data_IF_765396814321
#
_entry.id   IF_765396814321
#
_cell.length_a   1.000
_cell.length_b   1.000
_cell.length_c   1.000
_cell.angle_alpha   90.00
_cell.angle_beta   90.00
_cell.angle_gamma   90.00
#
_symmetry.space_group_name_H-M   'P 1'
#
loop_
_entity.id
_entity.type
_entity.pdbx_description
1 polymer ?
#
# COMPACT_ATOMS: atom_id res chain seq x y z
N UNK A 1 43.72 -18.82 -57.35
CA UNK A 1 43.18 -17.14 -56.70
C UNK A 1 41.45 -17.49 -55.84
N UNK A 2 41.55 -17.45 -54.55
CA UNK A 2 40.52 -17.67 -53.62
C UNK A 2 40.22 -16.28 -53.19
N UNK A 3 39.33 -15.61 -52.92
CA UNK A 3 38.39 -15.20 -52.10
C UNK A 3 37.01 -14.83 -52.12
N UNK A 4 36.16 -15.72 -51.32
CA UNK A 4 35.13 -15.89 -51.04
C UNK A 4 34.24 -14.61 -50.10
N UNK A 5 33.43 -14.36 -50.36
CA UNK A 5 32.34 -13.41 -49.89
C UNK A 5 31.23 -14.08 -49.43
N UNK A 6 31.00 -14.91 -47.94
CA UNK A 6 30.37 -15.24 -47.70
C UNK A 6 29.23 -14.14 -46.86
N UNK A 7 27.98 -13.82 -47.07
CA UNK A 7 27.04 -13.10 -46.20
C UNK A 7 26.41 -13.59 -45.99
N UNK A 8 26.25 -13.69 -44.67
CA UNK A 8 25.50 -14.80 -43.44
C UNK A 8 24.11 -13.79 -42.82
N UNK A 9 23.43 -14.42 -43.81
CA UNK A 9 21.37 -13.76 -43.15
C UNK A 9 21.14 -14.39 -41.92
N UNK A 10 21.34 -13.33 -41.06
CA UNK A 10 20.93 -13.37 -39.89
C UNK A 10 19.71 -13.16 -39.55
N UNK A 11 18.57 -14.30 -39.35
CA UNK A 11 17.27 -14.51 -39.26
C UNK A 11 16.59 -13.15 -38.02
N UNK A 12 16.40 -12.09 -37.99
CA UNK A 12 16.06 -11.65 -36.51
C UNK A 12 14.28 -11.95 -36.60
N UNK A 13 14.30 -13.02 -36.05
CA UNK A 13 12.84 -13.43 -35.13
C UNK A 13 12.81 -12.08 -34.09
N UNK A 14 12.10 -11.06 -34.68
CA UNK A 14 11.46 -10.27 -33.64
C UNK A 14 9.55 -10.59 -33.28
N UNK A 15 9.52 -10.30 -31.61
CA UNK A 15 8.63 -11.33 -31.29
C UNK A 15 7.45 -9.81 -31.84
N UNK A 16 6.28 -10.44 -32.63
CA UNK A 16 5.11 -10.37 -32.91
C UNK A 16 4.09 -10.44 -31.74
N UNK A 17 3.85 -9.34 -31.09
CA UNK A 17 2.67 -8.48 -30.21
C UNK A 17 1.37 -8.83 -30.57
N UNK A 18 0.97 -10.12 -30.39
CA UNK A 18 -1.08 -9.87 -30.85
C UNK A 18 -1.54 -8.84 -30.28
N UNK A 19 -2.14 -7.68 -30.85
CA UNK A 19 -2.67 -6.91 -29.77
C UNK A 19 -4.01 -6.71 -30.43
N UNK A 20 -5.03 -7.43 -29.86
CA UNK A 20 -6.40 -7.39 -29.99
C UNK A 20 -7.34 -6.24 -30.04
N UNK A 21 -7.91 -5.63 -31.25
CA UNK A 21 -8.44 -4.87 -31.11
C UNK A 21 -9.91 -4.91 -30.77
N UNK A 22 -10.82 -3.90 -30.39
CA UNK A 22 -12.06 -3.87 -29.85
C UNK A 22 -12.99 -3.33 -30.76
N UNK A 23 -13.75 -3.64 -31.55
CA UNK A 23 -14.58 -2.67 -33.01
C UNK A 23 -15.78 -2.61 -32.62
N UNK A 24 -16.39 -1.72 -32.52
CA UNK A 24 -18.26 -1.66 -33.02
C UNK A 24 -18.52 -1.60 -34.49
N UNK A 25 -18.90 -2.13 -34.54
CA UNK A 25 -19.14 -2.71 -35.85
C UNK A 25 -21.09 -3.02 -36.27
N UNK A 26 -21.87 -1.78 -36.63
CA UNK A 26 -23.38 -1.87 -36.38
C UNK A 26 -23.39 -1.98 -35.12
N UNK A 27 -23.37 -1.50 -34.14
CA UNK A 27 -24.01 -1.51 -33.14
C UNK A 27 -23.27 -2.74 -31.79
N UNK A 28 -22.63 -3.53 -32.39
CA UNK A 28 -22.27 -4.67 -31.77
C UNK A 28 -20.68 -4.84 -31.38
N UNK A 29 -20.20 -5.28 -30.63
CA UNK A 29 -18.65 -5.28 -30.66
C UNK A 29 -18.31 -6.63 -31.18
N UNK A 30 -17.38 -6.62 -31.69
CA UNK A 30 -17.00 -7.47 -32.46
C UNK A 30 -14.60 -7.63 -32.45
N UNK A 31 -14.19 -8.68 -31.78
CA UNK A 31 -12.86 -8.47 -31.84
C UNK A 31 -11.81 -8.74 -32.96
N UNK A 32 -10.46 -8.19 -33.26
CA UNK A 32 -10.47 -8.54 -33.98
C UNK A 32 -8.83 -7.78 -34.33
N UNK A 33 -7.68 -8.72 -35.14
CA UNK A 33 -6.59 -8.53 -34.93
C UNK A 33 -5.43 -8.03 -35.54
N UNK A 34 -6.70 -7.00 -36.07
CA UNK A 34 -6.26 -5.34 -37.26
C UNK A 34 -7.16 -4.19 -36.55
N UNK A 35 -5.91 -2.97 -36.75
CA UNK A 35 -6.60 -1.59 -36.37
C UNK A 35 -8.15 -1.88 -37.11
N UNK A 36 -9.49 -0.90 -36.66
CA UNK A 36 -10.64 -0.47 -36.77
C UNK A 36 -10.60 0.79 -37.79
N UNK A 37 -11.20 0.08 -38.38
CA UNK A 37 -11.37 1.38 -40.23
C UNK A 37 -12.17 2.95 -39.74
N UNK A 38 -12.28 3.09 -38.33
CA UNK A 38 -13.17 4.45 -38.03
C UNK A 38 -12.80 4.64 -36.50
N UNK A 39 -12.59 5.95 -36.51
CA UNK A 39 -12.20 6.21 -35.04
C UNK A 39 -13.34 6.00 -34.46
N UNK A 40 -13.01 5.79 -33.09
CA UNK A 40 -13.07 5.94 -31.73
C UNK A 40 -12.02 4.57 -30.63
N UNK A 41 -10.75 4.66 -30.37
CA UNK A 41 -10.19 4.05 -29.83
C UNK A 41 -9.98 4.18 -28.06
N UNK A 42 -11.20 3.35 -27.74
CA UNK A 42 -11.32 3.15 -26.64
C UNK A 42 -10.30 1.85 -26.01
N UNK A 43 -8.94 2.02 -26.17
CA UNK A 43 -7.75 0.93 -25.60
C UNK A 43 -8.47 0.59 -23.71
N UNK A 44 -9.01 -0.62 -23.32
CA UNK A 44 -9.12 -0.21 -22.37
C UNK A 44 -7.61 -1.47 -21.93
N UNK A 45 -7.12 -0.75 -21.66
CA UNK A 45 -5.71 -1.16 -21.04
C UNK A 45 -5.85 -2.43 -20.13
N UNK A 46 -4.93 -3.78 -20.46
CA UNK A 46 -5.21 -4.58 -20.00
C UNK A 46 -4.98 -4.29 -18.34
N UNK A 47 -3.85 -3.23 -18.49
CA UNK A 47 -3.46 -2.51 -16.97
C UNK A 47 -4.26 -2.33 -16.27
N UNK A 48 -5.10 -1.42 -16.43
CA UNK A 48 -6.72 -0.73 -15.70
C UNK A 48 -7.12 -1.65 -15.41
N UNK A 49 -7.95 -2.93 -16.11
CA UNK A 49 -8.68 -3.74 -15.66
C UNK A 49 -7.35 -4.86 -14.77
N UNK A 50 -6.24 -5.34 -14.87
CA UNK A 50 -5.33 -6.18 -13.71
C UNK A 50 -5.40 -4.95 -12.57
N UNK A 51 -5.31 -3.98 -12.54
CA UNK A 51 -5.27 -2.84 -10.85
C UNK A 51 -7.07 -3.11 -10.96
N UNK A 52 -7.67 -2.79 -11.44
CA UNK A 52 -9.10 -3.20 -10.55
C UNK A 52 -8.76 -4.60 -10.40
N UNK A 53 -9.08 -5.81 -10.84
CA UNK A 53 -8.88 -6.99 -10.23
C UNK A 53 -8.40 -6.85 -9.11
N UNK A 54 -7.28 -6.65 -8.94
CA UNK A 54 -6.29 -6.86 -7.98
C UNK A 54 -6.54 -6.11 -6.47
N UNK A 55 -6.98 -5.22 -6.86
CA UNK A 55 -7.84 -4.04 -5.74
C UNK A 55 -8.81 -4.85 -5.11
N UNK A 56 -9.80 -5.24 -6.07
CA UNK A 56 -10.87 -5.96 -5.73
C UNK A 56 -10.45 -7.39 -4.96
N UNK A 57 -9.21 -8.08 -5.33
CA UNK A 57 -9.00 -9.43 -4.90
C UNK A 57 -8.48 -9.09 -3.73
N UNK A 58 -7.59 -7.85 -3.20
CA UNK A 58 -6.94 -7.19 -1.83
C UNK A 58 -8.16 -7.09 -1.04
N UNK A 59 -9.62 -6.32 -1.21
CA UNK A 59 -10.34 -6.12 -0.60
C UNK A 59 -11.16 -7.46 0.27
N UNK A 60 -11.11 -8.17 -0.98
CA UNK A 60 -11.84 -9.50 -0.26
C UNK A 60 -10.90 -10.15 0.47
N UNK A 61 -9.81 -10.28 0.67
CA UNK A 61 -9.14 -10.86 1.30
C UNK A 61 -8.96 -9.85 2.50
N UNK A 62 -8.70 -8.98 2.31
CA UNK A 62 -9.25 -7.47 3.59
C UNK A 62 -10.34 -8.06 4.07
N UNK A 63 -11.66 -8.29 3.62
CA UNK A 63 -12.38 -8.50 4.35
C UNK A 63 -12.89 -10.21 4.72
N UNK A 64 -12.21 -11.08 4.12
CA UNK A 64 -12.01 -12.59 4.59
C UNK A 64 -10.70 -12.41 6.23
N UNK A 65 -10.28 -11.71 5.70
CA UNK A 65 -9.44 -11.76 7.52
C UNK A 65 -10.14 -11.07 8.25
N UNK A 66 -10.91 -9.72 8.28
CA UNK A 66 -11.62 -9.24 9.14
C UNK A 66 -13.00 -10.26 9.25
N UNK A 67 -13.25 -10.75 8.91
CA UNK A 67 -14.52 -11.52 9.62
C UNK A 67 -13.48 -13.04 10.31
N UNK A 68 -12.32 -13.29 10.00
CA UNK A 68 -11.77 -14.46 10.51
C UNK A 68 -11.13 -14.41 11.82
N UNK A 69 -10.88 -12.71 12.18
CA UNK A 69 -9.69 -12.15 12.92
C UNK A 69 -10.11 -11.75 14.26
N UNK A 70 -9.47 -12.26 15.49
CA UNK A 70 -10.21 -12.18 16.67
C UNK A 70 -9.13 -11.02 17.23
N UNK A 71 -9.45 -10.40 18.52
CA UNK A 71 -8.39 -9.61 19.56
C UNK A 71 -7.50 -10.09 20.30
N UNK A 72 -6.41 -10.29 19.56
CA UNK A 72 -5.17 -11.29 20.39
C UNK A 72 -5.44 -10.51 22.29
N UNK A 73 -5.35 -11.43 23.12
CA UNK A 73 -5.34 -10.80 24.52
C UNK A 73 -4.54 -10.44 24.96
N UNK A 74 -3.43 -10.11 24.14
CA UNK A 74 -2.18 -9.31 24.45
C UNK A 74 -1.82 -7.83 23.77
N UNK A 75 -2.78 -7.95 23.19
CA UNK A 75 -2.60 -6.61 22.28
C UNK A 75 -2.16 -5.71 22.55
N UNK A 76 -3.04 -5.10 24.07
CA UNK A 76 -3.51 -3.37 24.75
C UNK A 76 -1.72 -4.32 25.66
N UNK A 77 -1.09 -4.92 25.32
CA UNK A 77 0.30 -4.69 26.26
C UNK A 77 1.50 -4.81 25.29
N UNK A 78 1.54 -5.60 24.24
CA UNK A 78 2.57 -5.63 23.49
C UNK A 78 2.14 -4.05 22.59
N UNK A 79 1.31 -4.02 22.00
CA UNK A 79 0.99 -2.05 21.53
C UNK A 79 1.59 -1.03 22.64
N UNK A 80 1.58 -1.40 23.87
CA UNK A 80 1.84 -0.18 24.79
C UNK A 80 3.55 -0.51 25.33
N UNK A 81 4.21 -1.53 25.20
CA UNK A 81 5.78 -1.59 24.92
C UNK A 81 6.39 -1.24 23.84
N UNK A 82 5.44 -1.37 22.64
CA UNK A 82 6.40 -0.65 21.22
C UNK A 82 6.12 0.57 21.19
N UNK A 83 4.73 1.35 21.71
CA UNK A 83 4.70 2.54 21.62
C UNK A 83 5.49 3.34 22.82
N UNK A 84 5.88 2.98 23.82
CA UNK A 84 6.70 3.59 25.04
C UNK A 84 8.58 3.48 24.64
N UNK A 85 8.77 2.70 23.74
CA UNK A 85 9.74 2.30 23.24
C UNK A 85 10.32 3.35 22.39
N UNK A 86 9.37 3.43 21.21
CA UNK A 86 9.18 4.32 20.32
C UNK A 86 9.00 5.88 21.11
N UNK A 87 8.72 6.24 21.72
CA UNK A 87 8.44 7.60 22.54
C UNK A 87 10.00 8.08 23.49
N UNK A 88 10.47 6.49 23.69
CA UNK A 88 11.93 6.51 24.53
C UNK A 88 12.82 6.80 23.44
N UNK A 89 12.52 6.53 22.53
CA UNK A 89 13.84 6.56 21.62
C UNK A 89 13.54 8.54 20.51
N UNK A 90 12.61 8.86 20.47
CA UNK A 90 12.37 9.56 20.00
C UNK A 90 12.13 10.97 20.79
N UNK A 91 11.86 11.13 21.56
CA UNK A 91 11.92 12.34 22.30
C UNK A 91 12.62 12.98 22.75
N UNK A 92 13.13 14.46 22.95
CA UNK A 92 14.16 14.40 23.35
C UNK A 92 14.55 14.78 25.18
N UNK A 93 13.39 14.37 25.52
CA UNK A 93 14.03 14.21 27.04
C UNK A 93 13.02 13.10 27.52
N UNK A 94 12.82 12.14 27.39
CA UNK A 94 12.33 10.83 27.69
C UNK A 94 11.72 10.94 29.18
N UNK A 95 12.71 11.11 30.05
CA UNK A 95 12.01 11.51 31.31
C UNK A 95 11.31 12.32 31.98
N UNK A 96 11.22 13.44 31.21
CA UNK A 96 10.22 14.13 30.83
C UNK A 96 8.30 13.77 30.81
N UNK A 97 8.52 12.45 30.06
CA UNK A 97 7.14 12.03 29.78
C UNK A 97 6.13 11.96 30.62
N UNK A 98 4.56 12.12 30.46
CA UNK A 98 3.43 11.93 30.81
C UNK A 98 2.56 11.63 29.37
N UNK A 99 1.87 10.52 30.34
CA UNK A 99 1.23 10.18 29.31
C UNK A 99 -0.19 10.43 29.90
N UNK A 100 -1.02 11.37 29.28
CA UNK A 100 -2.31 12.60 29.53
C UNK A 100 -3.67 11.52 29.03
N UNK A 101 -3.44 10.67 27.82
CA UNK A 101 -4.83 10.06 27.47
C UNK A 101 -4.20 8.70 26.67
N UNK A 102 -4.29 7.46 27.09
CA UNK A 102 -4.12 6.46 26.65
C UNK A 102 -5.27 5.30 26.32
N UNK A 103 -5.54 5.14 25.08
CA UNK A 103 -7.06 4.82 24.65
C UNK A 103 -6.46 3.33 24.27
N UNK A 104 -7.48 1.80 24.78
CA UNK A 104 -6.80 0.77 24.40
C UNK A 104 -6.62 0.58 22.98
N UNK A 105 -5.92 -0.15 22.15
CA UNK A 105 -6.01 -0.68 20.62
C UNK A 105 -6.80 -1.21 20.49
N UNK A 106 -7.27 -0.27 19.59
CA UNK A 106 -8.41 -0.54 18.49
C UNK A 106 -7.98 -1.53 17.16
N UNK A 107 -8.91 -2.90 16.84
CA UNK A 107 -8.55 -3.91 15.97
C UNK A 107 -9.07 -3.08 14.54
N UNK A 108 -7.37 -3.09 13.70
CA UNK A 108 -7.50 -2.37 12.44
C UNK A 108 -7.74 -3.91 11.23
N UNK A 109 -7.33 -3.23 10.02
CA UNK A 109 -7.06 -4.46 8.83
C UNK A 109 -5.99 -3.43 8.68
N UNK A 110 -4.33 -4.03 7.96
CA UNK A 110 -4.34 -5.33 8.80
C UNK A 110 -4.09 -4.83 10.45
N UNK A 111 -4.08 -5.60 11.36
CA UNK A 111 -3.27 -5.16 12.63
C UNK A 111 -4.16 -4.55 13.65
N UNK A 112 -3.58 -3.62 14.47
CA UNK A 112 -4.50 -2.35 15.48
C UNK A 112 -4.17 -0.86 15.46
N UNK A 113 -4.61 -0.06 15.68
CA UNK A 113 -4.16 1.17 15.60
C UNK A 113 -4.51 1.64 16.81
N UNK A 114 -3.81 2.18 17.33
CA UNK A 114 -3.85 3.36 18.94
C UNK A 114 -3.37 4.94 19.08
N UNK A 115 -4.46 5.54 19.87
CA UNK A 115 -4.10 6.87 20.27
C UNK A 115 -3.63 7.00 21.71
N UNK A 116 -2.45 8.27 21.52
CA UNK A 116 -1.94 8.15 22.66
C UNK A 116 -1.75 9.82 22.11
N UNK A 117 -2.72 10.51 23.49
CA UNK A 117 -2.09 11.63 23.84
C UNK A 117 -0.63 11.66 25.02
N UNK A 118 -0.27 12.53 24.70
CA UNK A 118 1.23 12.83 25.63
C UNK A 118 1.74 14.17 25.69
N UNK A 119 2.87 14.42 26.35
CA UNK A 119 3.76 15.43 26.74
C UNK A 119 5.12 15.54 27.29
N UNK A 120 5.47 16.15 26.65
CA UNK A 120 7.01 15.44 26.70
C UNK A 120 7.72 17.77 27.07
N UNK A 121 8.99 17.39 27.04
CA UNK A 121 9.70 18.51 26.87
C UNK A 121 10.33 18.71 25.59
N UNK A 122 10.08 19.70 24.97
CA UNK A 122 10.56 19.91 23.74
C UNK A 122 12.14 20.76 23.75
N UNK A 123 13.00 20.39 22.67
CA UNK A 123 14.26 21.00 22.61
C UNK A 123 14.69 22.85 22.76
N UNK A 124 13.39 23.23 22.50
CA UNK A 124 13.22 24.76 23.01
C UNK A 124 13.03 25.06 24.16
N UNK A 125 12.99 24.36 25.30
CA UNK A 125 12.16 24.43 26.83
C UNK A 125 10.79 24.52 26.84
N UNK A 126 10.22 24.31 28.06
CA UNK A 126 8.38 24.34 27.94
C UNK A 126 8.44 22.78 27.64
N UNK A 127 7.07 22.24 28.51
CA UNK A 127 6.17 20.95 27.72
C UNK A 127 5.46 21.38 26.49
N UNK A 128 5.61 20.64 25.50
CA UNK A 128 4.64 20.12 24.21
C UNK A 128 3.77 19.31 24.66
N UNK A 129 2.27 19.16 23.98
CA UNK A 129 1.05 18.27 24.73
C UNK A 129 1.27 17.62 22.49
N UNK A 130 1.46 16.54 22.68
CA UNK A 130 0.99 15.82 21.38
C UNK A 130 0.21 14.62 21.22
N UNK A 131 -0.33 14.82 20.55
CA UNK A 131 -1.67 13.36 20.11
C UNK A 131 -1.09 12.58 18.94
N UNK A 132 -1.10 11.42 18.71
CA UNK A 132 -0.37 10.78 17.80
C UNK A 132 -1.59 9.31 17.63
N UNK A 133 -1.53 8.63 16.68
CA UNK A 133 -2.39 7.53 16.11
C UNK A 133 -1.23 6.65 15.59
N UNK A 134 -1.13 5.65 16.48
CA UNK A 134 -0.25 4.44 15.94
C UNK A 134 -0.25 3.58 15.44
N UNK A 135 -0.25 2.40 14.14
CA UNK A 135 -0.70 1.53 13.20
C UNK A 135 0.21 0.88 13.46
N UNK A 136 -0.41 -0.81 13.47
CA UNK A 136 0.47 -1.50 14.20
C UNK A 136 -0.26 -3.10 13.00
N UNK A 137 1.36 -4.13 12.72
CA UNK A 137 0.90 -5.20 12.13
C UNK A 137 0.36 -6.20 13.10
N UNK A 138 0.12 -7.18 12.54
CA UNK A 138 -0.27 -8.76 13.46
C UNK A 138 0.52 -9.25 14.37
N UNK A 139 2.06 -8.65 14.41
CA UNK A 139 2.94 -8.82 15.02
C UNK A 139 3.02 -7.86 15.91
N UNK A 140 2.53 -6.74 16.31
CA UNK A 140 2.65 -5.67 16.87
C UNK A 140 3.90 -4.61 16.39
N UNK A 141 4.40 -4.53 15.36
CA UNK A 141 5.66 -3.71 14.85
C UNK A 141 4.70 -2.91 14.54
N UNK A 142 5.32 -1.67 14.67
CA UNK A 142 5.01 -0.47 14.34
C UNK A 142 5.16 -0.20 12.87
N UNK A 143 3.91 -0.13 12.16
CA UNK A 143 4.07 0.11 10.41
C UNK A 143 4.24 1.87 10.04
N UNK A 144 3.39 2.63 10.96
CA UNK A 144 3.09 3.56 10.86
C UNK A 144 2.49 4.99 12.07
N UNK A 145 2.99 5.79 12.00
CA UNK A 145 2.58 6.88 13.13
C UNK A 145 1.90 7.79 12.49
N UNK A 146 1.14 8.27 12.48
CA UNK A 146 0.47 9.62 12.38
C UNK A 146 0.25 10.81 13.78
N UNK A 147 1.03 12.00 13.34
CA UNK A 147 0.55 12.71 14.76
C UNK A 147 -0.30 13.90 14.06
N UNK A 148 -1.11 13.74 14.97
CA UNK A 148 -2.55 14.27 14.84
C UNK A 148 -2.54 15.87 15.06
N UNK A 149 -1.52 16.29 15.49
CA UNK A 149 -1.23 18.12 16.29
C UNK A 149 -1.07 18.82 14.88
N UNK A 150 -0.84 17.81 13.62
CA UNK A 150 -0.58 18.84 12.42
C UNK A 150 -1.88 19.01 10.94
N UNK A 151 -2.75 18.59 11.96
CA UNK A 151 -4.26 18.94 11.13
C UNK A 151 -5.21 20.27 10.57
#
# INVERSE_FOLDING_TARGET
MMRWIGLALVAVVLPAQAQVYKCEVDGRTAFQDSPCDAGEQSTFTTKAMERRAKREAERERQREIARSWEPHPSAAEQTREAILADLEYRLYDPESLRLDEWVPPEKGIPGYRQYVRYRARALAGGMTISEAMYYFDENFEIEEIEDLDES
#
